data_IF_605375768380
#
_entry.id   IF_605375768380
#
_cell.length_a   1.000
_cell.length_b   1.000
_cell.length_c   1.000
_cell.angle_alpha   90.00
_cell.angle_beta   90.00
_cell.angle_gamma   90.00
#
_symmetry.space_group_name_H-M   'P 1'
#
loop_
_entity.id
_entity.type
_entity.pdbx_description
1 polymer ?
#
# COMPACT_ATOMS: atom_id res chain seq x y z
N UNK A 1 4.89 18.04 -13.86
CA UNK A 1 6.25 17.23 -14.20
C UNK A 1 5.68 15.72 -14.15
N UNK A 2 6.44 15.17 -15.49
CA UNK A 2 6.06 13.75 -16.32
C UNK A 2 7.54 13.41 -15.44
N UNK A 3 7.51 12.72 -14.30
CA UNK A 3 8.37 11.86 -13.55
C UNK A 3 8.49 10.20 -14.47
N UNK A 4 9.09 9.89 -14.98
CA UNK A 4 9.23 8.53 -15.20
C UNK A 4 9.71 7.40 -14.15
N UNK A 5 8.70 6.40 -13.70
CA UNK A 5 9.57 5.71 -12.69
C UNK A 5 9.67 4.53 -12.65
N UNK A 6 9.90 4.30 -14.04
CA UNK A 6 10.33 2.63 -15.20
C UNK A 6 11.36 2.51 -14.06
N UNK A 7 11.07 0.86 -13.24
CA UNK A 7 11.78 0.38 -12.59
C UNK A 7 12.02 0.09 -10.94
N UNK A 8 10.98 0.86 -10.61
CA UNK A 8 10.48 1.60 -9.08
C UNK A 8 9.17 0.58 -8.83
N UNK A 9 9.53 0.29 -7.64
CA UNK A 9 8.34 -0.61 -6.69
C UNK A 9 8.03 -0.07 -5.99
N UNK A 10 6.47 0.50 -5.90
CA UNK A 10 6.02 0.78 -4.99
C UNK A 10 4.65 -0.14 -4.31
N UNK A 11 4.33 0.05 -2.85
CA UNK A 11 3.13 -0.21 -2.67
C UNK A 11 2.55 0.70 -1.62
N UNK A 12 1.15 0.66 -1.78
CA UNK A 12 0.33 1.70 -1.26
C UNK A 12 -0.52 1.01 -0.22
N UNK A 13 -0.74 1.06 0.53
CA UNK A 13 -1.98 0.53 1.86
C UNK A 13 -3.63 1.10 1.05
N UNK A 14 -4.25 0.64 1.58
CA UNK A 14 -6.12 1.43 1.05
C UNK A 14 -5.95 1.66 -0.23
N UNK A 15 -5.30 1.14 -1.11
CA UNK A 15 -5.41 1.63 -2.52
C UNK A 15 -6.73 1.72 -3.68
N UNK A 16 -7.84 0.41 -2.95
CA UNK A 16 -8.76 0.27 -3.95
C UNK A 16 -9.88 1.56 -3.62
N UNK A 17 -9.71 2.67 -3.10
CA UNK A 17 -10.74 3.82 -3.08
C UNK A 17 -10.18 4.93 -2.88
N UNK A 18 -10.90 5.87 -3.07
CA UNK A 18 -10.24 7.68 -2.35
C UNK A 18 -9.10 7.72 -2.78
N UNK A 19 -8.56 8.77 -2.01
CA UNK A 19 -6.73 9.05 -2.16
C UNK A 19 -5.81 7.98 -2.44
N UNK A 20 -5.89 6.83 -2.16
CA UNK A 20 -5.26 5.96 -2.62
C UNK A 20 -5.00 5.22 -4.05
N UNK A 21 -6.49 4.61 -4.06
CA UNK A 21 -6.93 4.86 -5.89
C UNK A 21 -5.96 5.41 -6.89
N UNK A 22 -6.82 6.69 -6.75
CA UNK A 22 -5.30 7.86 -7.58
C UNK A 22 -4.10 7.79 -7.29
N UNK A 23 -3.79 7.30 -6.19
CA UNK A 23 -2.10 7.28 -5.90
C UNK A 23 -1.57 5.96 -6.61
N UNK A 24 -2.26 4.85 -6.63
CA UNK A 24 -1.63 3.72 -7.06
C UNK A 24 -1.87 3.69 -8.55
N UNK A 25 -2.79 4.33 -9.03
CA UNK A 25 -3.23 4.44 -9.92
C UNK A 25 -1.69 5.63 -11.37
N UNK A 26 -2.14 6.57 -10.25
CA UNK A 26 -0.66 7.37 -11.22
C UNK A 26 0.31 6.51 -11.29
N UNK A 27 1.26 6.36 -10.00
CA UNK A 27 2.52 5.70 -9.59
C UNK A 27 2.63 4.49 -10.78
N UNK A 28 1.60 3.78 -11.39
CA UNK A 28 1.25 2.56 -12.48
C UNK A 28 1.41 3.02 -13.29
N UNK A 29 0.71 4.32 -13.71
CA UNK A 29 0.71 4.54 -15.23
C UNK A 29 2.21 5.39 -15.16
N UNK A 30 3.05 5.63 -14.35
CA UNK A 30 4.01 6.37 -14.58
C UNK A 30 5.49 5.46 -14.58
N UNK A 31 5.28 4.37 -14.84
CA UNK A 31 5.82 2.98 -14.59
C UNK A 31 6.32 2.60 -13.83
N UNK A 32 5.95 2.63 -12.49
CA UNK A 32 6.13 1.80 -11.20
C UNK A 32 5.26 0.39 -11.59
N UNK A 33 6.00 -1.05 -10.71
CA UNK A 33 5.37 -1.66 -10.33
C UNK A 33 4.46 -1.60 -8.96
N UNK A 34 3.53 -1.71 -9.23
CA UNK A 34 2.69 -1.26 -7.43
C UNK A 34 1.75 -2.33 -7.36
N UNK A 35 1.91 -2.27 -6.07
CA UNK A 35 1.33 -3.47 -5.37
C UNK A 35 0.11 -2.76 -4.44
N UNK A 36 -1.11 -3.35 -4.67
CA UNK A 36 -2.15 -2.32 -3.87
C UNK A 36 -2.82 -2.95 -3.11
N UNK A 37 -1.94 -2.84 -1.75
CA UNK A 37 -1.97 -3.35 -0.47
C UNK A 37 -3.51 -3.11 0.11
N UNK A 38 -4.42 -3.87 0.12
CA UNK A 38 -6.20 -3.67 0.81
C UNK A 38 -6.61 -4.94 1.31
N UNK A 39 -7.99 -5.17 2.09
CA UNK A 39 -8.45 -6.05 2.60
C UNK A 39 -9.10 -7.07 1.64
N UNK A 40 -9.92 -6.10 0.57
CA UNK A 40 -10.63 -7.33 -0.17
C UNK A 40 -10.06 -7.45 -1.69
N UNK A 41 -9.94 -8.34 -2.06
CA UNK A 41 -9.54 -8.80 -3.74
C UNK A 41 -10.75 -8.20 -4.55
N UNK A 42 -11.99 -8.05 -3.73
CA UNK A 42 -13.30 -8.32 -5.04
C UNK A 42 -13.27 -6.93 -5.18
N UNK A 43 -12.84 -5.98 -4.24
CA UNK A 43 -13.10 -4.52 -4.45
C UNK A 43 -11.75 -3.89 -5.08
N UNK A 44 -10.76 -4.42 -5.16
CA UNK A 44 -9.60 -4.20 -5.35
C UNK A 44 -9.37 -4.57 -7.26
N UNK A 45 -9.61 -5.45 -7.68
CA UNK A 45 -9.89 -6.17 -9.27
C UNK A 45 -10.44 -5.04 -9.86
N UNK A 46 -11.93 -4.46 -9.67
CA UNK A 46 -11.87 -3.11 -10.24
C UNK A 46 -10.78 -1.81 -10.96
N UNK A 47 -9.85 -1.70 -9.67
CA UNK A 47 -8.94 -1.00 -9.81
C UNK A 47 -7.83 -1.50 -11.25
N UNK A 48 -7.53 -2.21 -10.24
CA UNK A 48 -6.49 -3.48 -11.32
C UNK A 48 -6.84 -3.17 -12.82
N UNK A 49 -8.27 -3.38 -13.27
CA UNK A 49 -8.79 -3.45 -14.58
C UNK A 49 -8.55 -2.26 -14.78
N UNK A 50 -9.02 -1.41 -14.61
CA UNK A 50 -8.69 0.84 -14.70
C UNK A 50 -7.45 0.33 -15.41
N UNK A 51 -6.40 0.52 -14.49
CA UNK A 51 -5.26 0.94 -14.35
C UNK A 51 -4.85 -0.34 -15.57
N UNK A 52 -4.75 -1.42 -15.60
CA UNK A 52 -4.40 -2.36 -17.22
C UNK A 52 -5.08 -1.54 -18.23
N UNK A 53 -6.43 -1.00 -18.26
CA UNK A 53 -7.03 -0.18 -19.30
C UNK A 53 -6.15 0.98 -19.78
N UNK A 54 -6.35 1.59 -19.10
CA UNK A 54 -5.67 3.44 -19.08
C UNK A 54 -3.92 2.78 -19.36
N UNK A 55 -3.39 1.89 -18.83
CA UNK A 55 -2.00 2.21 -19.85
C UNK A 55 -1.75 1.18 -20.91
N UNK A 56 -2.95 0.60 -21.41
CA UNK A 56 -2.99 0.13 -22.34
C UNK A 56 -2.03 -1.63 -22.73
N UNK A 57 -2.21 -2.10 -21.08
CA UNK A 57 -1.74 -3.51 -20.55
C UNK A 57 -0.43 -3.02 -20.16
N UNK A 58 0.33 -2.08 -20.23
CA UNK A 58 1.88 -1.74 -20.01
C UNK A 58 1.99 -1.86 -18.70
N UNK A 59 0.87 -1.31 -17.55
CA UNK A 59 1.49 -1.37 -15.84
C UNK A 59 1.94 -2.57 -15.68
N UNK A 60 2.45 -2.00 -14.28
CA UNK A 60 2.03 -3.69 -13.65
C UNK A 60 1.74 -3.42 -12.09
N UNK A 61 0.60 -3.47 -11.48
CA UNK A 61 -0.03 -3.50 -10.48
C UNK A 61 -0.72 -4.88 -10.06
N UNK A 62 -0.30 -5.28 -8.80
CA UNK A 62 -0.63 -6.36 -7.98
C UNK A 62 -1.87 -6.04 -7.01
N UNK A 63 -2.69 -6.86 -6.25
CA UNK A 63 -3.44 -6.85 -5.36
C UNK A 63 -2.21 -7.85 -4.18
N UNK A 64 -1.85 -7.24 -2.98
CA UNK A 64 -1.33 -8.03 -1.62
C UNK A 64 -2.67 -8.11 -0.89
N UNK A 65 -2.73 -8.83 0.12
CA UNK A 65 -3.86 -8.92 1.26
C UNK A 65 -3.13 -7.90 2.61
N UNK A 66 -4.15 -7.35 3.12
CA UNK A 66 -3.71 -6.24 3.80
C UNK A 66 -4.69 -6.18 4.93
N UNK A 67 -5.01 -6.68 6.33
CA UNK A 67 -5.74 -5.60 6.93
C UNK A 67 -4.82 -5.39 8.68
N UNK A 68 -4.85 -3.49 8.43
CA UNK A 68 -4.18 -3.08 8.69
C UNK A 68 -5.14 -3.37 10.63
N UNK A 69 -6.16 -3.52 10.88
CA UNK A 69 -6.23 -3.86 12.31
C UNK A 69 -5.82 -5.45 12.85
N UNK A 70 -5.65 -6.15 12.01
CA UNK A 70 -4.78 -7.25 12.49
C UNK A 70 -3.27 -7.05 11.73
N UNK A 71 -2.65 -7.55 12.74
CA UNK A 71 -1.26 -7.60 12.79
C UNK A 71 -0.69 -8.93 12.81
N UNK A 72 -1.38 -9.93 12.34
CA UNK A 72 -1.09 -11.36 11.98
C UNK A 72 -0.91 -10.61 10.38
N UNK A 73 -2.04 -10.36 9.88
CA UNK A 73 -2.47 -10.16 8.31
C UNK A 73 -1.32 -9.03 8.10
N UNK A 74 -0.50 -8.02 8.40
CA UNK A 74 0.29 -7.17 8.67
C UNK A 74 1.92 -8.03 8.42
N UNK A 75 2.17 -8.60 9.11
CA UNK A 75 3.27 -9.82 9.21
C UNK A 75 2.79 -10.48 7.43
N UNK A 76 2.11 -11.21 7.49
CA UNK A 76 1.74 -12.18 6.87
C UNK A 76 2.01 -11.13 5.11
N UNK A 77 0.95 -9.99 5.07
CA UNK A 77 1.56 -9.04 3.75
C UNK A 77 3.16 -8.70 3.82
N UNK A 78 3.84 -8.34 4.70
CA UNK A 78 5.21 -8.39 4.54
C UNK A 78 6.08 -9.12 4.20
N UNK A 79 5.40 -10.26 4.60
CA UNK A 79 6.38 -11.60 3.64
C UNK A 79 5.85 -12.16 3.02
N UNK A 80 4.42 -11.76 2.19
CA UNK A 80 4.54 -12.00 0.83
C UNK A 80 5.18 -11.30 -0.17
N UNK A 81 5.23 -9.61 0.62
CA UNK A 81 6.40 -8.96 -0.32
C UNK A 81 7.59 -9.42 -0.48
N UNK A 82 8.41 -9.54 0.82
CA UNK A 82 9.62 -10.34 1.04
C UNK A 82 10.00 -11.38 0.12
N UNK A 83 9.42 -12.12 -0.04
CA UNK A 83 9.06 -13.42 -0.76
C UNK A 83 9.31 -13.45 -2.00
N UNK A 84 8.74 -12.30 -2.90
CA UNK A 84 9.37 -11.37 -4.17
C UNK A 84 10.83 -11.53 -4.36
N UNK A 85 11.20 -10.83 -3.58
CA UNK A 85 12.77 -10.68 -3.66
C UNK A 85 12.70 -9.45 -4.55
N UNK A 86 12.36 -8.23 -4.69
CA UNK A 86 11.93 -7.14 -4.86
C UNK A 86 12.32 -6.09 -4.22
N UNK A 87 13.02 -5.24 -4.97
CA UNK A 87 13.15 -3.50 -3.92
C UNK A 87 12.04 -3.08 -4.11
N UNK A 88 11.88 -2.14 -2.80
CA UNK A 88 10.73 -1.37 -2.35
C UNK A 88 11.22 0.15 -2.11
N UNK A 89 10.72 0.98 -3.57
CA UNK A 89 11.10 2.81 -3.72
C UNK A 89 10.62 3.31 -3.11
N UNK A 90 9.32 3.18 -2.90
CA UNK A 90 7.88 4.15 -2.45
C UNK A 90 6.99 3.33 -1.99
N UNK A 91 6.70 3.03 -0.29
CA UNK A 91 5.84 3.00 0.69
C UNK A 91 4.86 4.04 1.26
N UNK A 92 3.58 4.05 0.51
CA UNK A 92 2.27 4.68 0.89
C UNK A 92 1.83 4.37 1.89
N UNK A 93 1.79 4.32 2.87
CA UNK A 93 0.85 4.45 4.08
C UNK A 93 -0.42 5.80 4.32
N UNK A 94 -1.13 4.78 3.18
CA UNK A 94 -2.21 6.11 2.95
C UNK A 94 -3.74 5.08 3.54
N UNK A 95 -3.72 4.49 3.50
CA UNK A 95 -5.19 3.91 4.44
C UNK A 95 -5.23 3.55 6.10
N UNK A 96 -6.69 4.54 6.13
CA UNK A 96 -7.26 5.01 7.07
C UNK A 96 -8.75 5.16 6.98
N UNK A 97 -9.05 5.45 8.41
CA UNK A 97 -10.63 5.56 9.01
C UNK A 97 -10.86 6.84 9.65
N UNK A 98 -12.24 6.98 9.60
CA UNK A 98 -12.33 8.20 10.64
C UNK A 98 -14.05 7.74 11.11
N UNK A 99 -13.78 8.59 12.29
CA UNK A 99 -15.44 8.60 12.60
C UNK A 99 -16.14 6.82 13.19
N UNK A 100 -15.25 5.85 13.31
CA UNK A 100 -15.82 4.68 13.55
C UNK A 100 -15.11 4.32 14.98
N UNK A 101 -16.50 3.81 15.65
CA UNK A 101 -15.96 3.20 17.07
C UNK A 101 -15.40 1.61 16.98
N UNK A 102 -14.56 1.33 17.88
CA UNK A 102 -14.51 0.13 18.28
C UNK A 102 -12.61 -0.70 18.31
N UNK A 103 -12.39 -1.65 18.03
CA UNK A 103 -11.77 -2.66 19.03
C UNK A 103 -10.90 -3.45 17.76
N UNK A 104 -9.81 -3.51 17.29
CA UNK A 104 -9.04 -4.09 16.29
C UNK A 104 -8.99 -5.68 16.74
N UNK A 105 -8.54 -6.53 15.78
CA UNK A 105 -8.55 -7.75 15.95
C UNK A 105 -7.13 -8.22 17.19
N UNK A 106 -5.97 -6.86 16.79
CA UNK A 106 -5.51 -6.89 17.80
C UNK A 106 -5.34 -6.04 19.26
N UNK A 107 -6.50 -5.81 19.60
CA UNK A 107 -6.78 -5.00 20.46
C UNK A 107 -6.74 -3.70 21.21
N UNK A 108 -6.29 -3.08 19.72
CA UNK A 108 -6.43 -1.59 19.90
C UNK A 108 -7.74 -0.77 19.93
N UNK A 109 -7.38 0.34 19.72
CA UNK A 109 -8.40 1.11 19.49
C UNK A 109 -8.56 1.77 17.81
N UNK A 110 -9.46 1.28 17.22
CA UNK A 110 -9.92 0.99 15.90
C UNK A 110 -9.14 2.08 15.17
N UNK A 111 -9.36 3.40 15.20
CA UNK A 111 -8.80 4.47 14.81
C UNK A 111 -7.44 3.98 14.56
N UNK A 112 -6.76 4.23 15.59
CA UNK A 112 -5.08 4.31 16.62
C UNK A 112 -4.39 2.92 15.94
N UNK A 113 -5.52 1.83 16.15
CA UNK A 113 -5.06 0.53 15.72
C UNK A 113 -4.64 0.52 13.73
N UNK A 114 -5.96 1.03 12.91
CA UNK A 114 -5.51 0.64 11.81
C UNK A 114 -4.67 1.91 11.28
N UNK A 115 -4.74 3.06 11.48
CA UNK A 115 -4.03 3.90 11.08
C UNK A 115 -2.47 4.11 11.01
N UNK A 116 -2.20 4.03 12.33
CA UNK A 116 -1.01 4.08 13.34
C UNK A 116 -0.27 2.90 13.59
N UNK A 117 -0.55 2.23 14.51
CA UNK A 117 -0.29 0.59 14.85
C UNK A 117 0.31 -0.49 13.46
N UNK A 118 -0.95 -0.33 12.98
CA UNK A 118 -0.83 -1.41 11.90
C UNK A 118 0.63 -0.69 10.83
N UNK A 119 0.45 0.21 10.18
CA UNK A 119 1.21 1.00 9.44
C UNK A 119 2.60 0.89 10.04
N UNK A 120 3.23 1.72 11.22
CA UNK A 120 4.25 1.09 11.96
C UNK A 120 4.80 -0.45 11.65
N UNK A 121 4.00 -0.65 12.14
CA UNK A 121 4.77 -2.76 11.88
C UNK A 121 4.49 -2.79 10.54
N UNK A 122 4.09 -2.48 9.21
CA UNK A 122 3.92 -2.64 8.28
C UNK A 122 5.38 -2.11 7.90
N UNK A 123 5.49 -0.80 8.22
CA UNK A 123 7.13 -0.17 7.99
C UNK A 123 8.00 -0.71 8.23
N UNK A 124 8.04 -0.82 9.63
CA UNK A 124 9.77 -1.90 10.50
C UNK A 124 9.46 -3.07 9.53
N UNK A 125 8.68 -3.81 9.48
CA UNK A 125 8.96 -5.18 8.71
C UNK A 125 9.40 -5.13 7.44
N UNK A 126 9.35 -3.93 6.83
CA UNK A 126 10.03 -3.36 5.53
C UNK A 126 10.84 -2.28 5.52
N UNK A 127 11.42 -2.31 6.32
CA UNK A 127 12.44 -1.35 6.49
C UNK A 127 14.13 -1.39 5.77
N UNK A 128 14.49 -2.34 6.14
CA UNK A 128 15.79 -3.29 5.99
C UNK A 128 15.14 -3.18 4.22
N UNK A 129 14.28 -3.51 3.27
CA UNK A 129 14.14 -3.59 2.39
C UNK A 129 13.94 -2.02 1.17
N UNK A 130 13.15 -1.08 2.09
CA UNK A 130 13.41 0.33 1.87
C UNK A 130 15.32 1.27 1.85
N UNK A 131 15.56 0.26 2.67
CA UNK A 131 17.35 0.74 2.96
C UNK A 131 17.86 0.59 1.98
N UNK A 132 18.15 -0.57 1.55
CA UNK A 132 18.73 -1.37 0.47
C UNK A 132 18.28 -0.97 -0.84
N UNK A 133 17.06 -0.32 -0.94
CA UNK A 133 16.23 0.42 -2.53
C UNK A 133 16.83 1.72 -2.20
N UNK A 134 17.74 2.01 -1.47
CA UNK A 134 17.53 3.56 -1.58
C UNK A 134 18.08 4.56 -3.10
N UNK A 135 18.06 5.32 -3.47
CA UNK A 135 17.02 6.55 -2.80
C UNK A 135 15.39 5.85 -2.83
N UNK A 136 15.01 5.99 -1.67
CA UNK A 136 13.75 5.33 -1.49
C UNK A 136 12.67 6.51 -0.64
N UNK A 137 11.21 6.10 -0.34
CA UNK A 137 10.24 7.17 0.13
C UNK A 137 9.31 6.12 0.68
N UNK A 138 9.23 7.05 2.29
CA UNK A 138 8.13 6.77 2.90
C UNK A 138 7.35 7.66 2.89
N UNK A 139 6.29 7.38 2.61
CA UNK A 139 4.93 8.72 2.77
C UNK A 139 3.93 8.31 3.64
N UNK A 140 3.58 9.48 4.98
CA UNK A 140 2.81 8.84 5.41
C UNK A 140 1.53 9.93 5.27
N UNK A 141 0.39 9.69 4.96
CA UNK A 141 -1.12 10.41 4.52
C UNK A 141 -1.32 10.41 5.93
N UNK A 142 -1.67 12.00 6.25
CA UNK A 142 -2.21 12.34 7.72
C UNK A 142 -3.12 13.22 7.46
N UNK A 143 -4.09 13.62 8.40
CA UNK A 143 -5.25 14.55 8.46
C UNK A 143 -5.14 15.30 9.90
N UNK A 144 -5.56 16.09 9.94
CA UNK A 144 -5.92 17.27 10.77
C UNK A 144 -7.24 16.82 11.58
N UNK A 145 -8.03 15.92 11.16
CA UNK A 145 -9.44 15.93 11.13
C UNK A 145 -9.72 15.30 12.03
#
# INVERSE_FOLDING_TARGET
>A
MNTDLSGKVALVTGANTGIGRVTATQLALRGAHVFLACRSAERTQPVLQDIAQLSGGKARAEFLPLDLGDLASVRACAQQFLARGLPLHILVNNAGLAGARGVTASGFELAFGVCHVGHFLLTELLLDTLKASAPARVVMVASKA
#
